data_IF_962453562719
#
_entry.id   IF_962453562719
#
_cell.length_a   1.000
_cell.length_b   1.000
_cell.length_c   1.000
_cell.angle_alpha   90.00
_cell.angle_beta   90.00
_cell.angle_gamma   90.00
#
_symmetry.space_group_name_H-M   'P 1'
#
loop_
_entity.id
_entity.type
_entity.pdbx_description
1 polymer ?
#
# COMPACT_ATOMS: atom_id res chain seq x y z
N UNK A 1 10.59 52.13 -22.51
CA UNK A 1 10.88 50.47 -22.26
C UNK A 1 11.02 50.08 -20.78
N UNK A 2 10.43 48.58 -20.27
CA UNK A 2 10.72 48.62 -19.00
C UNK A 2 10.36 48.65 -17.72
N UNK A 3 9.18 48.33 -17.31
CA UNK A 3 8.83 46.97 -16.70
C UNK A 3 9.91 46.45 -15.64
N UNK A 4 9.30 46.14 -14.32
CA UNK A 4 10.10 45.30 -13.80
C UNK A 4 8.83 45.49 -12.38
N UNK A 5 8.07 44.62 -12.19
CA UNK A 5 7.88 43.34 -12.35
C UNK A 5 7.87 42.57 -10.75
N UNK A 6 7.17 43.61 -10.08
CA UNK A 6 7.40 42.31 -8.67
C UNK A 6 6.70 41.23 -8.25
N UNK A 7 7.34 40.74 -7.74
CA UNK A 7 6.80 39.13 -8.04
C UNK A 7 5.58 38.48 -7.13
N UNK A 8 5.06 38.69 -7.62
CA UNK A 8 3.61 38.13 -6.23
C UNK A 8 3.89 36.81 -5.96
N UNK A 9 4.33 36.66 -4.72
CA UNK A 9 4.12 35.64 -3.52
C UNK A 9 2.87 35.00 -3.83
N UNK A 10 2.38 33.81 -4.65
CA UNK A 10 1.54 33.15 -4.70
C UNK A 10 1.53 32.62 -2.97
N UNK A 11 0.53 32.80 -1.75
CA UNK A 11 0.73 32.20 -0.56
C UNK A 11 0.38 30.94 -0.81
N UNK A 12 1.04 29.72 -0.76
CA UNK A 12 0.50 28.22 -1.11
C UNK A 12 -0.67 28.46 -0.10
N UNK A 13 -1.91 27.99 -0.23
CA UNK A 13 -3.09 27.70 0.45
C UNK A 13 -2.68 26.12 0.81
N UNK A 14 -2.50 26.78 2.93
CA UNK A 14 -2.82 25.40 3.60
C UNK A 14 -3.60 24.64 2.92
N UNK A 15 -3.10 23.06 2.86
CA UNK A 15 -4.34 22.51 2.85
C UNK A 15 -5.18 22.47 3.46
N UNK A 16 -6.50 22.72 4.24
CA UNK A 16 -7.33 22.65 5.77
C UNK A 16 -7.65 20.67 5.32
N UNK A 17 -6.80 20.16 6.37
CA UNK A 17 -7.17 18.69 6.42
C UNK A 17 -8.52 18.75 7.58
N UNK A 18 -9.64 18.29 7.05
CA UNK A 18 -10.85 17.80 7.94
C UNK A 18 -10.53 16.90 8.65
N UNK A 19 -10.98 17.32 10.05
CA UNK A 19 -11.44 16.51 11.55
C UNK A 19 -11.96 15.18 11.41
N UNK A 20 -11.84 14.42 11.81
CA UNK A 20 -12.37 13.25 12.44
C UNK A 20 -13.37 13.45 12.59
N UNK A 21 -13.84 14.13 13.21
CA UNK A 21 -15.11 14.53 14.05
C UNK A 21 -16.09 14.46 12.43
N UNK A 22 -15.74 15.91 11.65
CA UNK A 22 -16.89 15.90 10.56
C UNK A 22 -16.68 15.23 9.61
N UNK A 23 -15.66 14.20 9.35
CA UNK A 23 -15.32 13.23 8.32
C UNK A 23 -16.51 11.80 8.83
N UNK A 24 -16.61 12.25 9.88
CA UNK A 24 -17.48 10.93 10.89
C UNK A 24 -19.82 11.35 10.74
N UNK A 25 -19.20 13.07 10.97
CA UNK A 25 -20.46 13.42 10.66
C UNK A 25 -21.03 13.35 9.30
N UNK A 26 -20.18 13.72 8.38
CA UNK A 26 -20.47 13.96 7.11
C UNK A 26 -20.53 12.14 6.82
N UNK A 27 -20.08 11.34 7.02
CA UNK A 27 -20.70 10.17 6.56
C UNK A 27 -21.85 9.43 7.35
N UNK A 28 -21.94 9.78 8.45
CA UNK A 28 -22.96 9.52 9.29
C UNK A 28 -24.52 10.23 8.92
N UNK A 29 -24.46 11.61 8.09
CA UNK A 29 -25.15 12.07 7.66
C UNK A 29 -25.66 11.43 6.12
N UNK A 30 -24.90 11.20 5.53
CA UNK A 30 -25.02 10.54 4.45
C UNK A 30 -26.21 9.12 4.27
N UNK A 31 -25.19 8.74 5.31
CA UNK A 31 -25.94 7.18 5.62
C UNK A 31 -27.45 7.38 5.85
N UNK A 32 -28.12 8.64 6.81
CA UNK A 32 -28.94 8.66 7.30
C UNK A 32 -30.22 9.32 5.84
N UNK A 33 -29.39 9.94 5.19
CA UNK A 33 -29.95 10.85 4.11
C UNK A 33 -30.15 9.30 3.13
N UNK A 34 -29.16 8.25 3.45
CA UNK A 34 -29.62 6.85 2.33
C UNK A 34 -30.77 6.05 2.52
N UNK A 35 -31.40 6.29 3.64
CA UNK A 35 -32.70 5.65 4.39
C UNK A 35 -33.53 6.45 3.78
N UNK A 36 -33.70 7.50 3.38
CA UNK A 36 -34.82 8.52 3.02
C UNK A 36 -35.75 8.07 1.58
N UNK A 37 -36.72 8.01 1.48
CA UNK A 37 -37.43 7.85 0.69
C UNK A 37 -37.08 8.53 -0.45
N UNK A 38 -37.08 8.26 -2.15
CA UNK A 38 -36.73 9.06 -3.15
C UNK A 38 -35.16 9.51 -3.19
N UNK A 39 -34.03 8.99 -2.13
CA UNK A 39 -32.74 9.22 -2.19
C UNK A 39 -31.94 8.80 -3.43
N UNK A 40 -31.16 10.08 -3.98
CA UNK A 40 -30.55 9.47 -5.20
C UNK A 40 -29.03 9.83 -4.49
N UNK A 41 -28.20 8.13 -5.06
CA UNK A 41 -26.87 8.67 -4.56
C UNK A 41 -26.35 9.64 -5.29
N UNK A 42 -24.96 9.78 -4.96
CA UNK A 42 -23.89 10.31 -5.84
C UNK A 42 -23.34 9.56 -6.81
N UNK A 43 -23.55 10.22 -8.31
CA UNK A 43 -22.92 9.65 -9.60
C UNK A 43 -21.63 9.27 -9.43
N UNK A 44 -20.87 8.61 -9.34
CA UNK A 44 -19.74 8.12 -9.01
C UNK A 44 -18.61 7.81 -10.43
N UNK A 45 -19.26 7.54 -11.37
CA UNK A 45 -18.50 8.03 -12.58
C UNK A 45 -17.91 9.42 -12.93
N UNK A 46 -18.09 10.85 -12.23
CA UNK A 46 -18.19 12.17 -11.64
C UNK A 46 -16.63 11.82 -11.41
N UNK A 47 -15.73 12.83 -11.46
CA UNK A 47 -14.76 13.46 -10.31
C UNK A 47 -15.06 13.94 -9.45
N UNK A 48 -15.94 15.08 -9.16
CA UNK A 48 -16.18 15.65 -8.27
C UNK A 48 -17.49 15.53 -8.04
N UNK A 49 -17.79 15.61 -6.18
CA UNK A 49 -19.17 15.69 -5.50
C UNK A 49 -20.08 16.69 -5.96
N UNK A 50 -19.46 18.16 -6.34
CA UNK A 50 -20.38 19.08 -6.83
C UNK A 50 -20.39 19.26 -8.12
N UNK A 51 -20.28 18.59 -8.69
CA UNK A 51 -21.08 18.69 -10.47
C UNK A 51 -22.11 18.44 -10.77
N UNK A 52 -22.89 18.93 -11.40
CA UNK A 52 -24.37 19.31 -11.77
C UNK A 52 -25.23 17.96 -10.92
N UNK A 53 -24.60 16.69 -11.92
CA UNK A 53 -25.57 15.74 -11.64
C UNK A 53 -25.22 15.57 -9.42
N UNK A 54 -24.53 15.56 -9.00
CA UNK A 54 -24.36 15.13 -7.91
C UNK A 54 -24.23 16.92 -6.60
N UNK A 55 -24.87 17.95 -7.16
CA UNK A 55 -24.64 19.16 -6.47
C UNK A 55 -25.74 19.31 -5.51
N UNK A 56 -27.37 18.53 -5.82
CA UNK A 56 -28.40 19.38 -5.09
C UNK A 56 -27.85 18.19 -3.24
N UNK A 57 -27.48 16.60 -3.29
CA UNK A 57 -27.11 15.92 -2.55
C UNK A 57 -25.39 16.22 -1.67
N UNK A 58 -24.94 16.96 -2.73
CA UNK A 58 -23.89 17.53 -1.78
C UNK A 58 -23.89 18.95 -0.83
N UNK A 59 -24.50 19.68 -1.16
CA UNK A 59 -25.70 21.23 -0.73
C UNK A 59 -26.17 20.51 0.76
N UNK A 60 -26.94 19.33 0.50
CA UNK A 60 -27.93 19.08 1.28
C UNK A 60 -27.30 18.06 2.82
N UNK A 61 -26.15 17.52 2.19
CA UNK A 61 -25.29 17.14 3.49
C UNK A 61 -24.36 17.92 3.94
N UNK A 62 -24.06 19.16 2.99
CA UNK A 62 -23.21 20.51 3.68
C UNK A 62 -23.88 21.08 4.79
N UNK A 63 -25.56 21.52 4.28
CA UNK A 63 -26.56 22.07 4.96
C UNK A 63 -26.75 21.25 6.50
N UNK A 64 -27.23 20.32 6.20
CA UNK A 64 -27.44 19.14 7.45
C UNK A 64 -25.99 19.20 8.54
N UNK A 65 -24.67 18.91 7.59
CA UNK A 65 -23.51 18.80 8.82
C UNK A 65 -23.35 20.56 9.51
N UNK A 66 -23.38 21.37 8.84
CA UNK A 66 -23.22 22.85 9.12
C UNK A 66 -24.89 23.11 10.08
N UNK A 67 -26.00 22.90 10.12
CA UNK A 67 -26.84 22.85 11.09
C UNK A 67 -26.53 22.44 12.71
N UNK A 68 -25.63 20.85 12.36
CA UNK A 68 -25.59 19.73 13.50
C UNK A 68 -23.94 20.76 14.21
N UNK A 69 -23.21 21.58 13.16
CA UNK A 69 -21.91 21.98 13.69
C UNK A 69 -21.90 23.41 13.23
N UNK A 70 -22.32 24.26 13.74
CA UNK A 70 -22.28 25.51 12.91
C UNK A 70 -20.96 26.72 12.96
N UNK A 71 -20.40 25.84 14.49
CA UNK A 71 -18.69 26.57 14.32
C UNK A 71 -17.67 25.96 13.50
N UNK A 72 -18.53 25.15 12.49
CA UNK A 72 -17.41 24.41 11.77
C UNK A 72 -16.91 25.46 10.17
N UNK A 73 -16.06 25.63 9.83
CA UNK A 73 -16.28 25.90 8.19
C UNK A 73 -16.96 25.28 7.33
N UNK A 74 -17.49 26.18 6.76
CA UNK A 74 -18.08 25.44 5.27
C UNK A 74 -16.85 24.98 4.62
N UNK A 75 -15.42 25.62 4.46
CA UNK A 75 -14.87 25.11 3.47
C UNK A 75 -14.10 23.49 4.18
N UNK A 76 -14.25 23.06 5.24
CA UNK A 76 -14.02 21.98 6.34
C UNK A 76 -15.24 20.92 5.78
N UNK A 77 -16.61 20.99 5.58
CA UNK A 77 -17.18 20.35 5.34
C UNK A 77 -17.36 19.95 4.03
N UNK A 78 -17.02 20.73 3.35
CA UNK A 78 -16.87 20.70 1.35
C UNK A 78 -15.87 19.76 1.50
N UNK A 79 -14.53 19.51 2.23
CA UNK A 79 -13.54 18.96 1.97
C UNK A 79 -13.84 17.36 2.77
N UNK A 80 -14.34 17.44 3.70
CA UNK A 80 -14.90 16.15 4.03
C UNK A 80 -16.09 15.67 2.95
N UNK A 81 -17.05 16.15 2.58
CA UNK A 81 -17.83 15.84 1.39
C UNK A 81 -16.96 15.41 0.03
N UNK A 82 -15.69 15.54 0.01
CA UNK A 82 -14.68 15.55 -1.31
C UNK A 82 -14.00 13.91 -0.67
N UNK A 83 -13.20 14.15 0.18
CA UNK A 83 -12.82 12.75 1.25
C UNK A 83 -13.85 11.74 0.71
N UNK A 84 -15.20 11.54 1.50
CA UNK A 84 -15.69 10.82 1.34
C UNK A 84 -16.13 10.13 0.47
N UNK A 85 -16.81 11.25 -1.10
CA UNK A 85 -17.21 10.85 -2.35
C UNK A 85 -15.88 10.19 -3.02
N UNK A 86 -14.26 10.43 -2.54
CA UNK A 86 -13.62 9.08 -3.30
C UNK A 86 -13.48 8.37 -2.89
N UNK A 87 -13.55 8.33 -1.27
CA UNK A 87 -13.27 6.88 -0.79
C UNK A 87 -14.90 5.92 -1.26
N UNK A 88 -15.61 6.32 -1.57
CA UNK A 88 -16.95 5.76 -1.96
C UNK A 88 -17.02 5.19 -3.03
N UNK A 89 -16.40 5.91 -4.32
CA UNK A 89 -15.66 6.01 -5.52
C UNK A 89 -14.80 5.31 -5.91
N UNK A 90 -13.79 5.06 -5.16
CA UNK A 90 -12.56 4.51 -4.87
C UNK A 90 -12.82 2.86 -4.47
N UNK A 91 -13.93 2.86 -3.49
CA UNK A 91 -14.71 1.46 -2.75
C UNK A 91 -15.36 0.81 -4.05
N UNK A 92 -16.53 1.58 -4.97
CA UNK A 92 -16.84 1.34 -5.94
C UNK A 92 -16.11 0.63 -7.14
N UNK A 93 -15.15 1.20 -7.95
CA UNK A 93 -14.04 0.85 -8.43
C UNK A 93 -13.25 -0.15 -8.10
N UNK A 94 -13.45 -0.82 -6.87
CA UNK A 94 -13.02 -2.05 -5.83
C UNK A 94 -14.02 -3.16 -5.99
N UNK A 95 -15.00 -2.72 -5.90
CA UNK A 95 -16.25 -3.54 -5.99
C UNK A 95 -16.85 -4.29 -7.13
N UNK A 96 -16.90 -3.08 -8.04
CA UNK A 96 -17.20 -3.58 -9.14
C UNK A 96 -15.71 -4.11 -10.31
N UNK A 97 -15.71 -5.26 -10.61
CA UNK A 97 -14.62 -6.15 -11.41
C UNK A 97 -13.67 -5.38 -12.24
N UNK A 98 -12.49 -5.91 -11.59
CA UNK A 98 -11.38 -6.12 -12.72
C UNK A 98 -10.81 -7.17 -12.05
N UNK A 99 -10.53 -8.56 -12.10
CA UNK A 99 -10.24 -9.44 -11.90
C UNK A 99 -8.56 -9.31 -11.78
N UNK A 100 -7.95 -8.54 -12.67
CA UNK A 100 -6.69 -7.93 -13.13
C UNK A 100 -6.04 -7.55 -11.44
N UNK A 101 -7.24 -6.54 -11.28
CA UNK A 101 -6.97 -5.89 -9.89
C UNK A 101 -6.89 -6.61 -8.68
N UNK A 102 -7.87 -7.66 -8.60
CA UNK A 102 -7.69 -8.28 -7.48
C UNK A 102 -6.79 -9.83 -7.27
N UNK A 103 -6.25 -9.99 -8.62
CA UNK A 103 -5.14 -10.84 -8.66
C UNK A 103 -3.67 -9.57 -8.55
N UNK A 104 -4.06 -8.74 -8.79
CA UNK A 104 -3.03 -7.38 -8.45
C UNK A 104 -3.04 -7.08 -6.89
N UNK A 105 -3.66 -7.10 -6.36
CA UNK A 105 -3.86 -6.90 -5.03
C UNK A 105 -3.12 -8.15 -4.13
N UNK A 106 -3.99 -9.27 -4.90
CA UNK A 106 -3.45 -10.49 -3.98
C UNK A 106 -1.93 -10.85 -4.05
N UNK A 107 -1.51 -10.78 -5.26
CA UNK A 107 0.42 -10.26 -5.44
C UNK A 107 0.90 -9.99 -4.41
N UNK A 108 0.11 -8.22 -4.05
CA UNK A 108 1.04 -7.68 -3.45
C UNK A 108 0.74 -7.72 -2.08
N UNK A 109 -0.50 -8.05 -1.42
CA UNK A 109 -0.61 -8.91 -0.34
C UNK A 109 0.35 -10.11 0.33
N UNK A 110 0.40 -11.02 -1.51
CA UNK A 110 1.77 -11.74 -0.52
C UNK A 110 2.84 -11.36 -0.19
N UNK A 111 3.50 -10.88 -1.23
CA UNK A 111 4.75 -9.97 -0.84
C UNK A 111 4.71 -9.28 0.47
N UNK A 112 3.83 -8.56 0.64
CA UNK A 112 3.37 -7.49 2.12
C UNK A 112 3.65 -8.93 3.35
N UNK A 113 2.88 -9.77 2.86
CA UNK A 113 2.96 -11.18 3.93
C UNK A 113 4.68 -11.80 4.10
N UNK A 114 5.29 -11.80 2.85
CA UNK A 114 6.31 -12.65 2.74
C UNK A 114 7.65 -11.91 3.61
N UNK A 115 7.55 -10.39 2.96
CA UNK A 115 8.40 -9.20 3.67
C UNK A 115 8.05 -9.35 5.12
N UNK A 116 6.80 -9.35 5.78
CA UNK A 116 6.58 -9.32 7.28
C UNK A 116 7.27 -10.37 8.10
N UNK A 117 7.01 -11.88 7.22
CA UNK A 117 7.60 -12.93 7.47
C UNK A 117 9.16 -12.87 7.54
N UNK A 118 9.93 -12.51 6.88
CA UNK A 118 11.18 -12.75 7.10
C UNK A 118 11.67 -11.19 8.19
N UNK A 119 10.92 -9.93 7.90
CA UNK A 119 11.16 -8.85 8.78
C UNK A 119 10.85 -9.58 10.47
N UNK A 120 9.96 -10.36 10.47
CA UNK A 120 9.69 -10.94 11.96
C UNK A 120 11.02 -11.93 12.50
N UNK A 121 11.29 -12.65 11.39
CA UNK A 121 12.36 -13.77 11.30
C UNK A 121 13.65 -13.18 11.84
N UNK A 122 14.44 -12.27 10.79
CA UNK A 122 15.34 -11.50 10.97
C UNK A 122 15.60 -11.04 12.54
N UNK A 123 14.57 -10.65 13.02
CA UNK A 123 14.46 -9.86 14.35
C UNK A 123 14.56 -11.09 15.33
N UNK A 124 13.76 -12.35 14.95
CA UNK A 124 13.95 -13.46 15.75
C UNK A 124 15.07 -14.54 15.92
N UNK A 125 16.34 -14.28 14.52
CA UNK A 125 17.65 -14.62 14.03
C UNK A 125 18.70 -14.52 15.13
N UNK A 126 19.11 -14.71 15.45
CA UNK A 126 20.39 -14.53 15.86
C UNK A 126 21.70 -13.99 15.75
N UNK A 127 21.33 -12.64 14.27
CA UNK A 127 22.20 -12.09 13.74
C UNK A 127 22.31 -10.57 14.93
N UNK A 128 23.53 -10.02 14.78
CA UNK A 128 24.05 -9.54 15.86
C UNK A 128 22.97 -7.91 15.89
N UNK A 129 23.09 -6.79 16.25
CA UNK A 129 21.88 -5.74 15.90
C UNK A 129 22.14 -4.75 14.92
N UNK A 130 23.55 -4.87 14.79
CA UNK A 130 23.94 -3.54 13.59
C UNK A 130 23.49 -4.57 12.11
N UNK A 131 23.88 -5.55 11.98
CA UNK A 131 23.20 -6.82 10.89
C UNK A 131 21.93 -6.43 10.69
N UNK A 132 21.21 -6.86 11.42
CA UNK A 132 19.83 -6.64 11.63
C UNK A 132 19.21 -5.42 11.30
N UNK A 133 19.74 -3.76 11.76
CA UNK A 133 19.45 -3.22 11.38
C UNK A 133 20.03 -2.79 10.03
N UNK A 134 21.10 -3.58 9.14
CA UNK A 134 21.73 -3.34 8.32
C UNK A 134 20.25 -3.76 7.15
N UNK A 135 20.33 -5.00 7.25
CA UNK A 135 19.18 -5.50 6.75
C UNK A 135 17.91 -5.41 6.84
N UNK A 136 17.21 -4.63 8.02
CA UNK A 136 16.54 -4.00 7.56
C UNK A 136 16.15 -2.48 6.88
N UNK A 137 17.06 -2.33 6.50
CA UNK A 137 17.10 -1.00 5.46
C UNK A 137 16.94 -1.95 4.13
N UNK A 138 17.59 -2.99 3.42
CA UNK A 138 17.62 -3.53 2.20
C UNK A 138 16.35 -4.23 1.87
N UNK A 139 15.85 -4.59 2.87
CA UNK A 139 14.75 -5.74 2.89
C UNK A 139 13.82 -5.27 2.71
N UNK A 140 13.28 -4.62 1.23
CA UNK A 140 12.24 -3.65 1.13
C UNK A 140 11.03 -4.98 0.53
N UNK A 141 9.89 -4.31 -0.04
CA UNK A 141 8.86 -4.73 -0.53
C UNK A 141 9.79 -5.05 -2.08
N UNK A 142 10.55 -4.37 -2.32
CA UNK A 142 10.98 -4.39 -4.42
C UNK A 142 11.98 -5.50 -4.32
N UNK A 143 12.48 -6.11 -3.09
CA UNK A 143 13.43 -7.03 -2.76
C UNK A 143 12.86 -8.15 -2.94
N UNK A 144 11.59 -8.69 -2.36
CA UNK A 144 10.70 -9.59 -2.62
C UNK A 144 10.32 -10.25 -3.79
N UNK A 145 10.43 -11.64 -4.12
CA UNK A 145 10.24 -12.11 -5.52
C UNK A 145 8.69 -11.92 -6.06
N UNK A 146 8.38 -11.46 -6.89
CA UNK A 146 7.23 -11.00 -7.17
C UNK A 146 6.30 -12.08 -8.05
N UNK A 147 6.39 -12.90 -8.64
CA UNK A 147 5.95 -13.17 -10.00
C UNK A 147 5.05 -14.97 -9.65
N UNK A 148 4.98 -14.70 -8.44
CA UNK A 148 4.10 -16.21 -7.90
C UNK A 148 2.92 -16.18 -9.03
N UNK A 149 2.90 -16.44 -9.68
CA UNK A 149 1.89 -17.57 -10.94
C UNK A 149 1.04 -19.01 -9.93
N UNK A 150 0.12 -18.60 -9.76
CA UNK A 150 -0.82 -19.87 -8.93
C UNK A 150 -0.84 -20.64 -10.36
N UNK A 151 -0.30 -22.01 -10.09
CA UNK A 151 -0.33 -23.24 -10.87
C UNK A 151 -1.38 -23.56 -10.57
N UNK A 152 -2.91 -24.53 -11.51
CA UNK A 152 -3.72 -25.04 -11.37
C UNK A 152 -3.38 -26.31 -11.39
N UNK A 153 -3.56 -27.00 -10.02
CA UNK A 153 -2.96 -28.83 -9.48
C UNK A 153 -3.49 -29.33 -8.50
N UNK A 154 -3.65 -30.24 -8.45
CA UNK A 154 -3.78 -30.98 -6.98
C UNK A 154 -3.30 -30.51 -5.86
N UNK A 155 -1.67 -29.77 -5.92
CA UNK A 155 -1.21 -29.12 -4.67
C UNK A 155 -1.03 -27.68 -5.07
N UNK A 156 -1.44 -26.93 -4.77
CA UNK A 156 -1.19 -25.44 -4.70
C UNK A 156 0.30 -24.63 -4.44
N UNK A 157 0.84 -24.68 -5.64
CA UNK A 157 1.96 -24.31 -6.01
C UNK A 157 2.14 -22.47 -6.50
N UNK A 158 3.15 -22.07 -5.92
CA UNK A 158 3.53 -20.82 -6.25
C UNK A 158 4.98 -20.83 -7.30
N UNK A 159 5.18 -20.47 -8.30
CA UNK A 159 6.34 -20.11 -8.90
C UNK A 159 6.63 -18.48 -8.45
N UNK A 160 8.15 -18.97 -8.35
CA UNK A 160 8.72 -17.60 -7.56
C UNK A 160 9.83 -17.53 -8.72
N UNK A 161 9.90 -16.40 -9.11
CA UNK A 161 10.38 -15.78 -10.30
C UNK A 161 11.61 -15.00 -9.62
N UNK A 162 12.71 -15.05 -9.52
CA UNK A 162 13.87 -14.28 -8.72
C UNK A 162 14.42 -12.64 -9.59
N UNK A 163 14.55 -11.86 -9.38
CA UNK A 163 14.99 -11.18 -10.08
C UNK A 163 16.41 -10.85 -9.99
N UNK A 164 16.58 -10.42 -11.36
CA UNK A 164 18.19 -10.96 -12.13
C UNK A 164 19.50 -9.24 -11.67
N UNK A 165 18.85 -8.22 -11.02
CA UNK A 165 19.56 -7.20 -10.58
C UNK A 165 19.86 -7.61 -8.90
N UNK A 166 18.80 -8.64 -8.29
CA UNK A 166 18.84 -8.65 -7.06
C UNK A 166 20.34 -9.55 -6.33
N UNK A 167 21.16 -8.53 -5.51
CA UNK A 167 22.76 -9.33 -4.94
C UNK A 167 22.25 -10.58 -4.42
N UNK A 168 22.98 -11.40 -4.64
CA UNK A 168 23.67 -12.84 -4.42
C UNK A 168 22.98 -12.97 -2.72
N UNK A 169 24.08 -12.31 -1.94
CA UNK A 169 23.99 -12.10 -0.67
C UNK A 169 22.44 -11.78 -0.08
N UNK A 170 21.79 -11.22 -0.63
CA UNK A 170 20.29 -10.99 -0.62
C UNK A 170 19.15 -12.27 -0.88
N UNK A 171 19.39 -12.93 -1.84
CA UNK A 171 19.71 -14.53 -1.68
C UNK A 171 19.27 -15.24 -0.63
N UNK A 172 20.99 -15.34 -0.49
CA UNK A 172 21.48 -16.28 0.83
C UNK A 172 20.81 -15.70 1.98
N UNK A 173 20.21 -14.65 2.18
CA UNK A 173 19.67 -14.14 3.78
C UNK A 173 18.37 -14.60 3.74
N UNK A 174 17.99 -14.34 2.23
CA UNK A 174 16.37 -14.69 1.91
C UNK A 174 15.98 -15.95 2.48
N UNK A 175 16.90 -16.78 1.97
CA UNK A 175 17.04 -18.48 1.67
C UNK A 175 17.46 -18.69 3.38
N UNK A 176 18.23 -18.18 4.38
CA UNK A 176 18.47 -18.60 5.53
C UNK A 176 17.24 -18.39 6.53
N UNK A 177 16.53 -16.77 5.82
CA UNK A 177 15.12 -16.54 6.71
C UNK A 177 14.01 -17.35 6.98
N UNK A 178 13.74 -17.63 5.22
CA UNK A 178 12.93 -18.58 5.09
C UNK A 178 12.79 -19.78 5.46
N UNK A 179 14.30 -20.80 5.59
CA UNK A 179 14.90 -21.83 6.09
C UNK A 179 14.24 -21.76 7.68
N UNK A 180 14.64 -20.74 8.45
CA UNK A 180 14.18 -20.70 9.79
C UNK A 180 12.46 -20.65 10.28
N UNK A 181 12.03 -19.72 9.31
CA UNK A 181 10.94 -19.70 9.55
C UNK A 181 10.46 -21.43 9.35
N UNK A 182 10.26 -21.52 8.35
CA UNK A 182 9.76 -23.32 7.85
C UNK A 182 10.17 -24.04 8.99
N UNK A 183 11.35 -23.73 9.57
CA UNK A 183 11.34 -24.52 10.65
C UNK A 183 10.38 -24.76 11.89
N UNK A 184 10.22 -22.83 11.94
CA UNK A 184 9.51 -22.83 13.19
C UNK A 184 8.14 -23.16 12.97
N UNK A 185 7.90 -23.56 11.98
CA UNK A 185 6.39 -23.87 11.58
C UNK A 185 5.92 -25.55 11.94
N UNK A 186 4.93 -25.80 12.58
CA UNK A 186 4.08 -26.48 12.78
C UNK A 186 3.95 -27.72 11.49
N UNK A 187 3.58 -28.90 11.77
CA UNK A 187 3.31 -30.01 10.36
C UNK A 187 2.59 -29.73 10.19
N UNK A 188 1.45 -29.46 10.64
CA UNK A 188 0.16 -29.26 9.89
C UNK A 188 -0.12 -27.65 8.94
N UNK A 189 0.52 -27.05 9.46
CA UNK A 189 0.85 -25.41 9.07
C UNK A 189 1.76 -25.70 7.40
N UNK A 190 2.95 -26.63 7.93
CA UNK A 190 3.92 -27.24 6.40
C UNK A 190 2.72 -27.65 5.25
N UNK A 191 1.79 -28.55 5.59
CA UNK A 191 1.02 -29.63 4.94
C UNK A 191 -0.10 -28.59 4.16
N UNK A 192 -0.55 -27.38 5.25
CA UNK A 192 -1.42 -26.36 4.53
C UNK A 192 -1.12 -25.21 3.54
N UNK A 193 0.43 -25.12 3.50
CA UNK A 193 1.04 -24.04 2.96
C UNK A 193 1.21 -24.17 1.39
N UNK A 194 1.07 -23.50 0.39
CA UNK A 194 1.29 -23.40 -0.74
C UNK A 194 2.84 -23.78 -0.92
N UNK A 195 3.09 -24.81 -1.79
CA UNK A 195 4.36 -25.22 -2.56
C UNK A 195 5.32 -23.82 -3.25
N UNK A 196 6.37 -23.99 -3.14
CA UNK A 196 6.51 -22.76 -3.57
C UNK A 196 8.26 -23.24 -4.48
N UNK A 197 7.85 -23.05 -5.88
CA UNK A 197 8.97 -23.61 -6.90
C UNK A 197 9.96 -22.80 -7.70
N UNK A 198 11.07 -22.90 -7.66
CA UNK A 198 11.60 -21.53 -8.72
C UNK A 198 11.46 -21.76 -9.62
N UNK A 199 11.20 -20.44 -10.41
CA UNK A 199 10.88 -20.75 -11.76
C UNK A 199 12.04 -19.48 -12.97
N UNK A 200 12.02 -19.01 -13.95
CA UNK A 200 12.71 -18.21 -14.23
C UNK A 200 13.13 -16.90 -13.75
N UNK A 201 14.44 -16.43 -14.06
CA UNK A 201 14.13 -15.13 -13.09
C UNK A 201 13.34 -13.98 -14.07
N UNK A 202 12.77 -12.98 -13.11
CA UNK A 202 12.19 -12.24 -13.53
C UNK A 202 12.40 -10.84 -14.09
N UNK A 203 12.18 -10.35 -15.30
CA UNK A 203 12.20 -9.31 -16.29
C UNK A 203 11.95 -8.01 -15.28
N UNK A 204 11.80 -7.72 -14.29
CA UNK A 204 11.26 -6.48 -13.78
C UNK A 204 12.86 -5.91 -14.14
N UNK A 205 12.38 -4.25 -13.96
CA UNK A 205 13.27 -3.21 -13.77
C UNK A 205 13.81 -3.36 -12.74
N UNK A 206 15.22 -2.65 -12.26
CA UNK A 206 15.37 -2.44 -11.35
C UNK A 206 15.21 -0.71 -10.79
N UNK A 207 14.57 -1.13 -9.40
CA UNK A 207 13.54 0.13 -8.55
C UNK A 207 14.80 1.29 -8.30
N UNK A 208 14.07 2.62 -8.48
CA UNK A 208 15.08 3.53 -8.16
C UNK A 208 14.97 3.89 -6.46
N UNK A 209 16.37 3.46 -6.09
CA UNK A 209 16.86 3.38 -4.92
C UNK A 209 16.80 4.47 -3.98
N UNK A 210 16.25 4.81 -3.31
CA UNK A 210 16.64 6.00 -2.10
C UNK A 210 18.39 5.81 -1.97
N UNK A 211 18.75 7.17 -1.30
CA UNK A 211 20.05 7.33 -1.60
C UNK A 211 20.79 6.46 0.00
N UNK A 212 19.61 6.25 0.68
CA UNK A 212 20.24 5.65 2.29
C UNK A 212 20.25 4.43 2.31
N UNK A 213 19.15 3.66 0.62
CA UNK A 213 19.54 2.19 0.14
C UNK A 213 20.89 1.53 -1.05
N UNK A 214 20.95 2.50 -1.15
CA UNK A 214 21.97 2.39 -2.29
C UNK A 214 23.19 2.74 -0.99
N UNK A 215 23.35 3.23 -0.32
CA UNK A 215 24.71 3.56 0.53
C UNK A 215 24.76 2.13 1.56
N UNK A 216 23.43 1.40 1.73
CA UNK A 216 23.40 0.27 2.36
C UNK A 216 23.54 -0.79 2.16
N UNK A 217 22.89 -0.63 0.10
CA UNK A 217 23.69 -2.12 -0.41
C UNK A 217 25.69 -2.22 -0.93
N UNK A 218 26.21 -0.98 -1.16
CA UNK A 218 27.49 -0.88 -0.84
C UNK A 218 27.39 -1.65 0.07
N UNK A 219 27.47 -1.30 1.05
CA UNK A 219 28.11 -2.09 2.98
C UNK A 219 27.61 -3.12 2.81
N UNK A 220 26.71 -3.93 2.11
CA UNK A 220 26.71 -5.13 1.84
C UNK A 220 27.63 -5.99 1.46
N UNK A 221 27.93 -5.21 -0.16
CA UNK A 221 29.55 -5.58 -0.93
C UNK A 221 30.45 -5.45 -0.14
N UNK A 222 30.71 -5.26 1.15
CA UNK A 222 31.71 -5.01 1.99
C UNK A 222 31.83 -5.98 3.31
N UNK A 223 30.58 -6.53 3.22
CA UNK A 223 30.42 -7.75 4.47
C UNK A 223 31.04 -8.99 3.31
N UNK A 224 32.29 -9.74 4.07
CA UNK A 224 32.79 -10.74 3.56
C UNK A 224 31.99 -11.79 3.81
N UNK A 225 31.23 -12.65 2.31
CA UNK A 225 30.30 -13.51 2.82
C UNK A 225 30.59 -14.94 3.66
N UNK A 226 29.87 -14.55 5.19
CA UNK A 226 30.35 -15.61 6.01
C UNK A 226 29.57 -16.84 5.88
N UNK A 227 31.05 -17.47 4.47
CA UNK A 227 30.82 -18.86 4.46
C UNK A 227 30.78 -19.83 5.62
N UNK A 228 29.41 -20.50 6.15
CA UNK A 228 29.24 -21.27 7.45
C UNK A 228 29.79 -22.70 6.54
N UNK A 229 31.31 -22.75 7.01
CA UNK A 229 31.80 -23.93 6.95
C UNK A 229 32.03 -24.38 8.43
N UNK A 230 31.25 -24.76 8.93
CA UNK A 230 30.58 -26.26 9.95
C UNK A 230 29.99 -26.98 10.34
#
# INVERSE_FOLDING_TARGET
MNMDGSPNKTSKKKRFVASNEIKTLVRDTLKEESGKEGFKPWILTETNPFTEANRELSKRILELVKGTSPETSSEEITNAIHIRFKSIRDTNRRRGKNPNYKKDMAKKSRKDQKLLTRITTLNDSTLDSCSKKLWRKIVTIDMVSSDEDEVDGDVKTFIVRKPTWRPKQIDQLFEVLDNHHDKSRSQRSKFQSYKRVLGPDSLRPEPDWSGSQLTAMKKLDLIPSHNEDE
#
